data_IF_206276061401
#
_entry.id   IF_206276061401
#
_cell.length_a   1.000
_cell.length_b   1.000
_cell.length_c   1.000
_cell.angle_alpha   90.00
_cell.angle_beta   90.00
_cell.angle_gamma   90.00
#
_symmetry.space_group_name_H-M   'P 1'
#
loop_
_entity.id
_entity.type
_entity.pdbx_description
1 polymer ?
#
# COMPACT_ATOMS: atom_id res chain seq x y z
N UNK A 1 -12.87 -12.25 5.11
CA UNK A 1 -12.66 -10.94 5.09
C UNK A 1 -13.79 -9.79 4.93
N UNK A 2 -14.07 -9.01 5.93
CA UNK A 2 -14.87 -8.15 6.12
C UNK A 2 -15.16 -6.59 5.87
N UNK A 3 -14.75 -6.23 5.06
CA UNK A 3 -14.75 -5.04 4.62
C UNK A 3 -15.62 -4.19 3.64
N UNK A 4 -15.99 -3.08 3.97
CA UNK A 4 -17.12 -2.14 3.16
C UNK A 4 -16.24 -0.81 2.83
N UNK A 5 -16.24 -0.73 1.82
CA UNK A 5 -15.88 0.91 1.43
C UNK A 5 -14.01 1.58 1.94
N UNK A 6 -13.51 0.32 2.36
CA UNK A 6 -12.01 0.72 2.85
C UNK A 6 -12.02 0.72 4.71
N UNK A 7 -13.12 0.39 5.01
CA UNK A 7 -13.42 0.11 6.62
C UNK A 7 -13.66 -1.04 6.55
N UNK A 8 -13.31 -2.35 8.17
CA UNK A 8 -13.51 -3.29 8.49
C UNK A 8 -12.42 -3.94 8.79
N UNK A 9 -12.05 -5.23 8.24
CA UNK A 9 -10.70 -6.71 8.46
C UNK A 9 -10.47 -6.94 7.33
N UNK A 10 -9.41 -6.91 6.90
CA UNK A 10 -8.34 -7.30 5.54
C UNK A 10 -7.44 -7.97 6.10
N UNK A 11 -6.25 -9.06 5.23
CA UNK A 11 -5.12 -9.67 5.04
C UNK A 11 -4.48 -7.88 4.67
N UNK A 12 -3.31 -7.25 5.01
CA UNK A 12 -2.47 -6.29 4.69
C UNK A 12 -1.38 -7.03 4.56
N UNK A 13 -0.40 -6.91 3.20
CA UNK A 13 1.21 -6.50 3.53
C UNK A 13 1.63 -8.29 3.28
N UNK A 14 2.37 -8.39 2.46
CA UNK A 14 3.26 -10.21 1.82
C UNK A 14 4.35 -9.91 2.49
N UNK A 15 5.35 -10.68 3.32
CA UNK A 15 6.35 -10.88 3.55
C UNK A 15 6.55 -12.49 4.05
N UNK A 16 7.87 -12.97 4.17
CA UNK A 16 8.48 -13.96 4.44
C UNK A 16 7.62 -15.30 3.18
N UNK A 17 8.17 -15.05 1.88
CA UNK A 17 7.79 -15.69 0.80
C UNK A 17 8.43 -17.23 1.21
N UNK A 18 7.92 -18.75 0.50
CA UNK A 18 9.10 -19.33 0.43
C UNK A 18 8.59 -20.29 -0.46
N UNK A 19 9.59 -20.85 -1.31
CA UNK A 19 9.58 -21.59 -2.72
C UNK A 19 7.88 -22.10 -2.79
N UNK A 20 7.02 -23.12 -2.05
CA UNK A 20 5.97 -23.73 -2.24
C UNK A 20 4.95 -22.87 -2.41
N UNK A 21 5.17 -21.10 -2.56
CA UNK A 21 4.55 -19.90 -2.83
C UNK A 21 3.52 -19.60 -1.58
N UNK A 22 3.82 -20.22 -0.43
CA UNK A 22 3.07 -19.58 0.53
C UNK A 22 3.86 -17.97 1.54
N UNK A 23 2.91 -17.40 2.02
CA UNK A 23 3.74 -16.32 2.30
C UNK A 23 3.40 -15.91 3.95
N UNK A 24 3.89 -14.87 4.44
CA UNK A 24 3.24 -14.10 6.32
C UNK A 24 2.60 -12.92 5.35
N UNK A 25 1.21 -12.70 5.72
CA UNK A 25 -0.18 -11.44 6.07
C UNK A 25 -0.37 -11.26 7.40
N UNK A 26 -0.47 -9.97 7.22
CA UNK A 26 -0.86 -9.62 9.30
C UNK A 26 -2.58 -9.24 8.67
N UNK A 27 -3.35 -10.02 9.16
CA UNK A 27 -4.91 -9.44 9.52
C UNK A 27 -5.04 -7.80 10.07
N UNK A 28 -5.62 -7.36 9.70
CA UNK A 28 -5.74 -5.90 10.30
C UNK A 28 -7.16 -5.40 10.28
N UNK A 29 -7.58 -4.57 11.17
CA UNK A 29 -8.90 -3.47 10.90
C UNK A 29 -8.49 -2.50 10.08
N UNK A 30 -8.62 -2.08 9.68
CA UNK A 30 -8.58 -1.34 8.48
C UNK A 30 -9.42 0.27 8.81
N UNK A 31 -9.10 1.40 8.36
CA UNK A 31 -9.80 2.58 8.48
C UNK A 31 -8.89 3.20 7.34
N UNK A 32 -10.52 3.69 6.36
CA UNK A 32 -9.72 4.46 4.89
C UNK A 32 -8.96 3.62 4.37
N UNK A 33 -8.49 2.24 4.17
CA UNK A 33 -7.45 1.63 3.37
C UNK A 33 -6.41 2.33 4.11
N UNK A 34 -6.36 2.28 5.62
CA UNK A 34 -5.04 2.27 6.18
C UNK A 34 -4.98 0.82 6.99
N UNK A 35 -4.07 -0.05 7.55
CA UNK A 35 -3.99 -0.53 8.35
C UNK A 35 -3.60 0.20 9.59
N UNK A 36 -4.69 -0.07 10.77
CA UNK A 36 -4.33 0.69 11.71
C UNK A 36 -4.06 -0.35 13.28
N UNK A 37 -5.25 -1.80 13.20
CA UNK A 37 -4.79 -2.91 14.15
C UNK A 37 -4.41 -3.81 13.80
N UNK A 38 -3.08 -4.66 13.89
CA UNK A 38 -2.85 -6.00 13.88
C UNK A 38 -3.45 -6.67 14.74
N UNK A 39 -4.53 -7.52 13.94
CA UNK A 39 -4.86 -8.87 15.05
C UNK A 39 -4.19 -9.90 15.39
N UNK A 40 -3.66 -10.61 14.10
CA UNK A 40 -2.65 -11.51 14.23
C UNK A 40 -2.10 -11.81 12.81
N UNK A 41 -1.33 -12.61 12.71
CA UNK A 41 -0.48 -12.90 11.39
C UNK A 41 -1.01 -14.00 10.75
N UNK A 42 -0.84 -14.43 9.49
CA UNK A 42 -1.01 -15.75 8.89
C UNK A 42 -0.26 -16.25 7.91
N UNK A 43 -0.05 -17.45 7.94
CA UNK A 43 1.22 -17.87 6.59
C UNK A 43 -0.71 -18.46 5.31
N UNK A 44 -0.13 -17.81 4.80
CA UNK A 44 -1.22 -17.54 3.72
C UNK A 44 -1.07 -19.02 2.96
N UNK A 45 -1.59 -20.14 2.86
CA UNK A 45 -1.09 -21.03 2.12
C UNK A 45 -1.88 -21.16 0.37
N UNK A 46 -3.11 -20.60 0.39
CA UNK A 46 -3.86 -20.72 -1.01
C UNK A 46 -4.80 -19.47 -0.74
N UNK A 47 -5.46 -19.07 -1.88
CA UNK A 47 -6.27 -17.86 -1.89
C UNK A 47 -7.39 -18.23 -2.97
N UNK A 48 -8.32 -18.11 -2.62
CA UNK A 48 -9.34 -18.45 -3.78
C UNK A 48 -10.76 -17.07 -4.20
N UNK A 49 -10.63 -16.10 -4.49
CA UNK A 49 -11.64 -14.96 -4.49
C UNK A 49 -10.77 -13.74 -3.36
N UNK A 50 -12.06 -14.05 -2.70
CA UNK A 50 -11.91 -13.70 -1.10
C UNK A 50 -11.78 -14.33 -0.16
N UNK A 51 -11.62 -15.93 -0.35
CA UNK A 51 -11.33 -17.01 0.72
C UNK A 51 -10.18 -17.32 0.62
N UNK A 52 -9.54 -17.66 1.48
CA UNK A 52 -8.02 -17.72 2.15
C UNK A 52 -8.12 -19.29 3.11
N UNK A 53 -7.19 -19.62 2.71
CA UNK A 53 -6.45 -21.13 3.67
C UNK A 53 -5.46 -20.40 4.07
N UNK A 54 -5.34 -20.35 5.19
CA UNK A 54 -4.27 -20.02 5.75
C UNK A 54 -3.95 -20.69 6.92
N UNK A 55 -2.75 -20.76 7.87
CA UNK A 55 -2.82 -20.91 9.44
C UNK A 55 -2.21 -19.88 10.14
N UNK A 56 -2.80 -19.64 11.16
CA UNK A 56 -2.70 -18.07 12.34
C UNK A 56 -1.57 -18.53 13.02
N UNK A 57 -0.37 -17.56 13.14
CA UNK A 57 0.17 -17.42 13.75
C UNK A 57 0.81 -16.21 14.31
N UNK A 58 1.47 -15.89 15.51
CA UNK A 58 1.55 -15.19 16.39
C UNK A 58 2.05 -13.47 15.43
N UNK A 59 1.61 -12.14 15.92
CA UNK A 59 1.77 -11.20 15.04
C UNK A 59 3.08 -10.87 14.80
N UNK A 60 3.94 -11.03 13.65
CA UNK A 60 5.05 -10.65 12.74
C UNK A 60 5.03 -8.82 12.97
N UNK A 61 5.64 -8.53 13.78
CA UNK A 61 5.99 -7.51 14.40
C UNK A 61 6.64 -6.99 13.37
N UNK A 62 7.60 -7.15 12.92
CA UNK A 62 8.91 -6.29 11.86
C UNK A 62 8.03 -6.45 10.26
N UNK A 63 6.46 -7.28 10.29
CA UNK A 63 5.89 -6.95 9.14
C UNK A 63 5.46 -5.37 9.47
N UNK A 64 4.48 -5.70 10.41
CA UNK A 64 3.91 -4.68 11.20
C UNK A 64 4.78 -3.62 11.14
N UNK A 65 6.00 -2.93 11.53
CA UNK A 65 6.52 -1.84 11.60
C UNK A 65 6.58 -1.52 10.18
N UNK A 66 7.70 -2.61 9.45
CA UNK A 66 7.79 -2.32 7.94
C UNK A 66 6.50 -1.72 7.31
N UNK A 67 5.51 -1.66 8.00
CA UNK A 67 4.06 -1.15 6.95
C UNK A 67 4.02 0.11 7.59
N UNK A 68 4.02 0.31 9.13
CA UNK A 68 3.94 1.57 9.39
C UNK A 68 4.82 2.62 9.27
N UNK A 69 6.05 2.40 8.81
CA UNK A 69 7.32 3.05 8.62
C UNK A 69 7.10 3.62 7.30
N UNK A 70 6.41 2.56 6.22
CA UNK A 70 6.42 2.94 4.96
C UNK A 70 5.32 4.31 4.97
N UNK A 71 3.97 3.78 5.43
CA UNK A 71 3.26 5.10 5.80
C UNK A 71 3.55 5.88 6.05
N UNK A 72 4.52 6.06 6.89
CA UNK A 72 5.04 7.53 7.37
C UNK A 72 5.83 7.94 6.60
N UNK A 73 6.84 7.49 6.43
CA UNK A 73 7.89 7.92 5.28
C UNK A 73 7.32 8.41 4.15
N UNK A 74 5.80 7.80 3.63
CA UNK A 74 5.55 8.48 2.28
C UNK A 74 4.99 9.92 2.82
N UNK A 75 3.90 9.59 3.66
CA UNK A 75 3.69 10.94 3.97
C UNK A 75 4.23 12.17 4.53
N UNK A 76 5.44 11.83 5.55
CA UNK A 76 6.31 12.73 6.04
C UNK A 76 7.15 13.30 4.69
N UNK A 77 7.34 12.41 3.50
CA UNK A 77 8.24 12.77 2.23
C UNK A 77 7.56 13.55 2.05
N UNK A 78 6.70 13.47 1.61
CA UNK A 78 5.48 14.41 0.41
C UNK A 78 5.17 16.03 1.26
N UNK A 79 5.48 15.91 2.85
CA UNK A 79 5.01 17.00 3.31
C UNK A 79 6.15 17.61 3.28
N UNK A 80 7.55 17.45 3.24
CA UNK A 80 8.58 17.65 3.12
C UNK A 80 9.18 18.36 1.53
N UNK A 81 8.69 17.57 0.69
CA UNK A 81 8.34 18.16 -0.87
C UNK A 81 7.89 19.54 -0.69
N UNK A 82 6.74 19.57 -0.02
CA UNK A 82 5.27 20.50 -0.45
C UNK A 82 6.54 21.60 0.59
N UNK A 83 7.00 21.64 1.65
CA UNK A 83 7.61 22.38 2.11
C UNK A 83 8.70 22.89 1.66
N UNK A 84 9.81 22.35 0.79
CA UNK A 84 10.97 22.73 0.33
C UNK A 84 10.33 23.32 -1.37
N UNK A 85 9.53 22.45 -2.12
CA UNK A 85 8.93 23.57 -2.92
C UNK A 85 8.18 24.75 -3.02
N UNK A 86 7.83 25.05 -1.81
CA UNK A 86 6.96 26.50 -1.33
C UNK A 86 8.27 27.48 -0.73
N UNK A 87 9.18 26.80 -0.47
CA UNK A 87 10.42 27.82 -0.28
C UNK A 87 11.30 28.06 -1.54
N UNK A 88 11.27 27.09 -2.51
CA UNK A 88 12.12 27.43 -3.93
C UNK A 88 11.63 28.30 -4.38
N UNK A 89 10.41 28.42 -4.56
CA UNK A 89 9.52 29.59 -5.50
C UNK A 89 9.80 29.02 -7.21
N UNK A 90 9.85 27.75 -7.17
CA UNK A 90 9.90 26.95 -8.11
C UNK A 90 8.56 27.24 -9.25
N UNK A 91 8.81 26.78 -10.55
CA UNK A 91 7.48 27.21 -11.48
C UNK A 91 6.60 26.08 -11.42
N UNK A 92 5.41 26.37 -11.09
CA UNK A 92 4.05 25.42 -10.54
C UNK A 92 4.07 23.99 -11.35
N UNK A 93 4.66 24.33 -12.63
CA UNK A 93 4.55 23.02 -13.46
C UNK A 93 5.89 22.11 -12.77
N UNK A 94 6.69 22.52 -12.74
CA UNK A 94 8.04 20.90 -11.86
C UNK A 94 6.88 20.52 -10.66
N UNK A 95 6.67 21.86 -9.65
CA UNK A 95 6.21 21.57 -8.47
C UNK A 95 5.50 20.31 -8.71
N UNK A 96 4.37 20.28 -9.32
CA UNK A 96 3.22 19.02 -10.21
C UNK A 96 4.37 17.89 -10.52
N UNK A 97 4.92 17.90 -10.90
CA UNK A 97 5.88 16.60 -12.25
C UNK A 97 7.05 16.27 -10.16
N UNK A 98 7.54 17.25 -9.94
CA UNK A 98 8.00 16.48 -8.50
C UNK A 98 7.04 15.48 -7.39
N UNK A 99 5.94 16.43 -7.09
CA UNK A 99 4.73 15.77 -6.39
C UNK A 99 4.37 13.89 -6.93
N UNK A 100 4.09 14.42 -8.03
CA UNK A 100 3.76 13.33 -8.95
C UNK A 100 4.61 12.23 -8.97
N UNK A 101 6.07 12.35 -9.78
CA UNK A 101 7.10 11.80 -9.54
C UNK A 101 6.74 10.74 -8.01
N UNK A 102 7.28 11.53 -6.76
CA UNK A 102 7.49 10.99 -5.67
C UNK A 102 6.35 9.99 -5.55
N UNK A 103 4.95 10.65 -5.60
CA UNK A 103 3.85 9.51 -5.65
C UNK A 103 4.03 8.08 -5.96
N UNK A 104 4.32 8.15 -7.72
CA UNK A 104 4.55 7.18 -8.40
C UNK A 104 5.47 6.06 -7.83
N UNK A 105 6.96 6.54 -7.35
CA UNK A 105 7.78 5.96 -6.50
C UNK A 105 7.58 5.47 -5.27
N UNK A 106 6.88 6.01 -4.96
CA UNK A 106 6.45 5.60 -3.36
C UNK A 106 5.15 4.53 -3.84
N UNK A 107 4.14 4.67 -4.53
CA UNK A 107 3.29 3.55 -4.65
C UNK A 107 3.68 2.21 -5.25
N UNK A 108 4.51 2.31 -5.95
CA UNK A 108 5.84 0.69 -6.61
C UNK A 108 6.39 0.82 -6.08
N UNK A 109 7.05 0.96 -4.59
CA UNK A 109 8.18 0.43 -4.24
C UNK A 109 7.68 -0.52 -3.06
N UNK A 110 6.51 -1.03 -2.82
CA UNK A 110 6.52 -2.18 -2.19
C UNK A 110 6.45 -3.78 -3.03
N UNK A 111 5.63 -2.90 -4.51
CA UNK A 111 5.28 -4.00 -5.36
C UNK A 111 6.73 -4.41 -5.76
N UNK A 112 7.85 -3.57 -5.99
CA UNK A 112 9.39 -3.81 -6.11
C UNK A 112 9.51 -4.46 -5.58
N UNK A 113 9.66 -4.11 -4.40
CA UNK A 113 10.55 -5.11 -3.14
C UNK A 113 9.85 -6.26 -3.52
N UNK A 114 8.80 -6.64 -3.21
CA UNK A 114 7.89 -7.82 -3.11
C UNK A 114 8.32 -8.71 -4.46
N UNK A 115 8.20 -8.14 -5.81
CA UNK A 115 9.21 -8.92 -6.73
C UNK A 115 10.30 -9.32 -6.66
N UNK A 116 11.33 -8.09 -6.34
CA UNK A 116 12.57 -9.05 -5.45
C UNK A 116 12.83 -9.87 -4.86
N UNK A 117 12.19 -9.79 -3.87
CA UNK A 117 12.12 -10.85 -2.74
C UNK A 117 11.43 -12.10 -3.67
N UNK A 118 10.67 -12.11 -3.82
CA UNK A 118 10.11 -13.46 -4.80
C UNK A 118 10.84 -14.20 -5.59
N UNK A 119 11.60 -13.10 -6.65
CA UNK A 119 12.77 -14.05 -7.35
C UNK A 119 13.87 -14.53 -6.55
N UNK A 120 13.81 -14.10 -5.50
CA UNK A 120 15.08 -14.94 -4.47
C UNK A 120 15.00 -15.91 -3.80
N UNK A 121 13.62 -16.97 -4.30
CA UNK A 121 13.78 -18.39 -3.16
C UNK A 121 12.86 -18.69 -4.45
N UNK A 122 13.21 -18.29 -5.84
CA UNK A 122 12.14 -19.45 -6.82
C UNK A 122 10.64 -19.33 -6.73
N UNK A 123 9.91 -18.26 -6.27
CA UNK A 123 8.71 -18.39 -5.66
C UNK A 123 7.76 -19.37 -6.60
N UNK A 124 6.89 -20.11 -6.67
CA UNK A 124 6.31 -20.53 -7.69
C UNK A 124 4.67 -20.44 -6.75
N UNK A 125 3.69 -19.54 -7.68
CA UNK A 125 3.02 -19.31 -7.04
C UNK A 125 1.64 -20.25 -7.23
N UNK A 126 1.21 -21.04 -6.12
CA UNK A 126 -0.32 -21.80 -5.99
C UNK A 126 -1.23 -21.27 -6.51
N UNK A 127 -1.20 -19.90 -6.86
CA UNK A 127 -2.23 -19.26 -7.27
C UNK A 127 -2.83 -18.17 -8.33
N UNK A 128 -3.67 -18.19 -8.91
CA UNK A 128 -3.84 -17.12 -10.24
C UNK A 128 -4.01 -15.83 -9.16
N UNK A 129 -2.71 -15.05 -9.53
CA UNK A 129 -3.00 -13.93 -8.99
C UNK A 129 -3.73 -13.11 -9.31
N UNK A 130 -5.33 -13.04 -8.06
CA UNK A 130 -6.05 -12.32 -8.60
C UNK A 130 -5.68 -10.81 -7.97
N UNK A 131 -5.71 -9.34 -8.10
CA UNK A 131 -4.98 -8.25 -8.40
C UNK A 131 -5.65 -7.85 -6.91
N UNK A 132 -4.15 -7.43 -6.14
CA UNK A 132 -4.61 -7.74 -4.53
C UNK A 132 -5.63 -6.22 -4.13
N UNK A 133 -5.79 -5.34 -5.32
CA UNK A 133 -7.15 -4.24 -5.64
C UNK A 133 -7.98 -4.86 -7.04
N UNK A 134 -9.36 -5.07 -6.30
CA UNK A 134 -10.12 -4.75 -7.09
C UNK A 134 -9.93 -3.84 -8.23
N UNK A 135 -10.24 -4.18 -10.14
CA UNK A 135 -10.22 -3.08 -10.48
C UNK A 135 -11.26 -2.10 -10.27
N UNK A 136 -12.69 -2.00 -9.26
CA UNK A 136 -13.10 -1.10 -8.97
C UNK A 136 -12.66 -0.31 -7.49
N UNK A 137 -11.78 -0.52 -7.17
CA UNK A 137 -10.72 -0.21 -5.98
C UNK A 137 -9.68 0.55 -6.73
N UNK A 138 -9.50 0.20 -7.94
CA UNK A 138 -8.26 1.33 -8.67
C UNK A 138 -8.88 2.19 -9.16
N UNK A 139 -9.95 1.98 -9.95
CA UNK A 139 -11.01 2.89 -10.27
C UNK A 139 -11.77 4.03 -9.49
N UNK A 140 -11.64 3.59 -7.61
CA UNK A 140 -11.96 4.72 -6.79
C UNK A 140 -11.16 5.76 -5.95
N UNK A 141 -10.00 4.76 -5.83
CA UNK A 141 -9.10 5.45 -5.01
C UNK A 141 -8.09 5.68 -6.03
N UNK A 142 -7.79 5.60 -7.16
CA UNK A 142 -7.14 6.38 -7.99
C UNK A 142 -7.36 7.67 -8.60
N UNK A 143 -8.93 8.12 -8.61
CA UNK A 143 -9.66 9.40 -9.49
C UNK A 143 -9.81 9.92 -7.95
N UNK A 144 -9.79 9.12 -6.51
CA UNK A 144 -9.62 9.71 -5.39
C UNK A 144 -8.51 10.57 -4.90
N UNK A 145 -7.58 10.00 -5.02
CA UNK A 145 -5.83 10.46 -4.79
C UNK A 145 -5.50 11.82 -5.77
N UNK A 146 -6.77 11.59 -7.51
CA UNK A 146 -6.05 12.60 -8.36
C UNK A 146 -6.96 13.61 -7.88
N UNK A 147 -8.04 13.52 -7.12
CA UNK A 147 -9.14 14.60 -7.34
C UNK A 147 -9.11 15.31 -6.07
N UNK A 148 -7.82 14.17 -4.64
CA UNK A 148 -7.72 15.04 -3.54
C UNK A 148 -6.81 16.02 -3.94
N UNK A 149 -5.50 15.32 -4.71
CA UNK A 149 -4.66 16.19 -5.83
C UNK A 149 -4.65 17.53 -5.99
N UNK A 150 -5.72 17.56 -7.20
CA UNK A 150 -6.60 18.65 -7.81
C UNK A 150 -7.21 19.55 -7.20
N UNK A 151 -8.07 18.96 -5.98
CA UNK A 151 -8.68 19.98 -5.16
C UNK A 151 -7.59 20.59 -4.00
N UNK A 152 -6.27 20.19 -3.67
CA UNK A 152 -5.58 20.82 -2.88
C UNK A 152 -4.48 22.01 -3.83
N UNK A 153 -4.27 21.75 -5.47
CA UNK A 153 -4.09 22.53 -6.46
C UNK A 153 -5.07 23.75 -6.96
N UNK A 154 -6.40 23.40 -6.18
CA UNK A 154 -7.20 24.64 -6.93
C UNK A 154 -7.11 25.36 -5.75
N UNK A 155 -7.06 24.62 -4.01
CA UNK A 155 -7.19 25.89 -3.26
C UNK A 155 -5.98 26.64 -2.78
N UNK A 156 -5.20 26.10 -3.53
CA UNK A 156 -3.31 26.80 -3.11
C UNK A 156 -3.44 27.73 -4.91
N UNK A 157 -4.53 27.96 -5.87
CA UNK A 157 -4.52 28.71 -6.51
C UNK A 157 -5.53 29.85 -6.27
N UNK A 158 -6.30 30.15 -5.24
CA UNK A 158 -7.24 31.06 -4.68
C UNK A 158 -6.26 31.79 -3.56
N UNK A 159 -5.15 31.12 -2.88
CA UNK A 159 -4.15 31.72 -1.93
C UNK A 159 -3.37 32.56 -2.62
#
# INVERSE_FOLDING_TARGET
>A
MSSINGFGTTFYGECDYQSDGSYTSTYWIILAFIPVIPLYSARILHKEGTRYQYVKIPINWQQVFRIWAFIAAWISGYWMCVMWINQAQISKRIDMLILITYTVIMLLLPSFLRYQAKKRIVFQPHVQLLPAISKKTIFLVVPLIIGVALLLMYLHMEN
#
